data_IF_484496378508
#
_entry.id   IF_484496378508
#
_cell.length_a   1.000
_cell.length_b   1.000
_cell.length_c   1.000
_cell.angle_alpha   90.00
_cell.angle_beta   90.00
_cell.angle_gamma   90.00
#
_symmetry.space_group_name_H-M   'P 1'
#
loop_
_entity.id
_entity.type
_entity.pdbx_description
1 polymer ?
#
# COMPACT_ATOMS: atom_id res chain seq x y z
N UNK A 1 5.66 11.86 -10.83
CA UNK A 1 6.87 11.28 -11.12
C UNK A 1 7.88 11.47 -9.84
N UNK A 2 8.27 10.79 -8.78
CA UNK A 2 9.16 10.94 -7.96
C UNK A 2 9.03 8.99 -7.60
N UNK A 3 9.42 8.04 -8.09
CA UNK A 3 9.86 7.39 -7.62
C UNK A 3 11.31 7.12 -7.58
N UNK A 4 11.14 6.70 -5.74
CA UNK A 4 13.12 6.68 -5.28
C UNK A 4 13.23 6.12 -5.81
N UNK A 5 14.80 5.69 -6.38
CA UNK A 5 15.94 5.72 -7.43
C UNK A 5 15.94 4.18 -6.57
N UNK A 6 15.71 3.25 -7.05
CA UNK A 6 15.11 1.71 -6.09
C UNK A 6 16.45 0.69 -6.63
N UNK A 7 16.78 1.08 -7.78
CA UNK A 7 18.49 0.53 -8.31
C UNK A 7 19.36 0.90 -6.76
N UNK A 8 19.30 2.04 -5.95
CA UNK A 8 20.45 2.28 -4.79
C UNK A 8 20.44 1.75 -3.42
N UNK A 9 19.60 0.53 -3.30
CA UNK A 9 19.65 0.02 -2.06
C UNK A 9 20.47 -1.05 -2.41
N UNK A 10 21.19 -1.52 -1.72
CA UNK A 10 22.05 -2.53 -1.47
C UNK A 10 21.79 -3.07 -0.43
N UNK A 11 20.64 -4.38 -0.58
CA UNK A 11 20.10 -5.16 -0.01
C UNK A 11 21.03 -6.20 0.82
N UNK A 12 21.16 -6.28 2.05
CA UNK A 12 21.79 -7.44 2.44
C UNK A 12 20.69 -8.60 2.42
N UNK A 13 21.37 -10.32 1.97
CA UNK A 13 20.57 -10.95 1.42
C UNK A 13 19.68 -11.90 2.37
N UNK A 14 20.60 -11.38 3.81
CA UNK A 14 19.51 -11.83 4.77
C UNK A 14 18.42 -11.61 5.61
N UNK A 15 18.29 -10.67 5.23
CA UNK A 15 17.48 -9.94 5.97
C UNK A 15 16.13 -9.21 4.62
N UNK A 16 14.74 -9.11 5.32
CA UNK A 16 14.03 -8.41 4.79
C UNK A 16 13.63 -7.03 4.32
N UNK A 17 13.78 -6.04 3.55
CA UNK A 17 13.87 -4.69 4.08
C UNK A 17 12.73 -4.20 3.49
N UNK A 18 12.22 -2.69 4.90
CA UNK A 18 11.26 -1.75 4.95
C UNK A 18 12.02 -0.69 4.78
N UNK A 19 11.66 0.36 3.96
CA UNK A 19 11.74 1.74 3.52
C UNK A 19 11.01 2.29 4.33
N UNK A 20 11.62 3.76 3.82
CA UNK A 20 10.45 4.88 4.77
C UNK A 20 9.33 4.53 4.44
N UNK A 21 7.68 4.73 5.02
CA UNK A 21 6.94 5.64 4.50
C UNK A 21 6.72 6.64 2.94
N UNK A 22 6.20 5.78 2.07
CA UNK A 22 5.81 6.42 0.71
C UNK A 22 5.19 7.91 1.02
N UNK A 23 5.81 9.11 0.37
CA UNK A 23 5.43 10.41 0.86
C UNK A 23 3.87 10.64 0.55
N UNK A 24 3.47 9.98 -0.34
CA UNK A 24 1.68 10.06 -1.10
C UNK A 24 0.59 9.38 -0.25
N UNK A 25 1.13 7.70 -0.74
CA UNK A 25 0.59 6.45 -0.31
C UNK A 25 0.59 6.49 1.17
N UNK A 26 1.78 6.87 2.20
CA UNK A 26 2.01 6.54 3.43
C UNK A 26 2.65 5.13 3.85
N UNK A 27 2.17 3.86 2.55
CA UNK A 27 2.84 2.53 2.74
C UNK A 27 4.27 2.63 2.85
N UNK A 28 4.93 1.87 3.30
CA UNK A 28 6.26 1.19 3.41
C UNK A 28 6.44 0.14 2.18
N UNK A 29 7.29 0.88 1.37
CA UNK A 29 7.62 -0.26 0.30
C UNK A 29 8.22 -1.46 0.62
N UNK A 30 8.29 -2.37 0.32
CA UNK A 30 8.92 -3.80 0.52
C UNK A 30 9.74 -4.20 0.01
N UNK A 31 10.81 -5.00 0.03
CA UNK A 31 11.78 -5.43 -0.81
C UNK A 31 12.04 -7.07 -0.41
N UNK A 32 11.92 -7.93 -0.52
CA UNK A 32 12.03 -9.44 0.27
C UNK A 32 13.24 -9.84 -0.04
N UNK A 33 14.21 -10.66 0.48
CA UNK A 33 15.62 -11.12 0.65
C UNK A 33 15.30 -12.27 -0.68
N UNK A 34 16.69 -12.72 -1.09
CA UNK A 34 16.17 -13.57 -2.43
C UNK A 34 17.30 -14.44 -1.81
N UNK A 35 16.78 -16.04 -1.82
CA UNK A 35 17.82 -16.86 -1.20
C UNK A 35 18.51 -17.70 -2.61
N UNK A 36 19.71 -17.87 -2.03
CA UNK A 36 21.26 -18.00 -2.63
C UNK A 36 20.71 -19.51 -3.97
N UNK A 37 19.57 -20.15 -3.36
CA UNK A 37 19.04 -21.38 -3.98
C UNK A 37 17.46 -21.60 -3.73
N UNK A 38 16.98 -20.37 -4.03
CA UNK A 38 15.92 -19.70 -4.62
C UNK A 38 14.87 -20.75 -5.81
N UNK A 39 14.22 -21.51 -5.29
CA UNK A 39 13.37 -22.69 -5.79
C UNK A 39 12.23 -21.50 -6.82
N UNK A 40 12.07 -21.94 -7.90
CA UNK A 40 10.62 -21.32 -8.73
C UNK A 40 9.39 -21.10 -7.87
N UNK A 41 9.49 -21.78 -6.70
CA UNK A 41 7.77 -21.67 -5.93
C UNK A 41 8.25 -20.51 -5.27
N UNK A 42 9.12 -20.63 -4.26
CA UNK A 42 10.07 -19.53 -3.78
C UNK A 42 9.77 -17.78 -4.36
N UNK A 43 10.33 -17.78 -5.59
CA UNK A 43 10.94 -16.90 -5.95
C UNK A 43 9.09 -16.46 -6.39
N UNK A 44 8.12 -17.04 -7.16
CA UNK A 44 6.86 -16.85 -7.57
C UNK A 44 5.97 -16.15 -5.97
N UNK A 45 6.27 -16.71 -5.18
CA UNK A 45 5.74 -16.59 -3.78
C UNK A 45 6.21 -15.29 -3.74
N UNK A 46 7.79 -14.63 -3.35
CA UNK A 46 8.19 -13.29 -3.56
C UNK A 46 7.85 -11.93 -3.86
N UNK A 47 7.78 -12.84 -5.64
CA UNK A 47 7.39 -11.76 -6.20
C UNK A 47 5.73 -11.25 -6.45
N UNK A 48 4.88 -11.90 -5.87
CA UNK A 48 3.86 -12.02 -6.04
C UNK A 48 3.23 -11.75 -4.52
N UNK A 49 4.05 -10.88 -3.32
CA UNK A 49 3.88 -10.54 -1.99
C UNK A 49 4.54 -9.07 -2.65
N UNK A 50 5.65 -8.90 -3.65
CA UNK A 50 5.53 -7.63 -3.54
C UNK A 50 5.02 -6.79 -4.57
N UNK A 51 4.84 -7.25 -5.52
CA UNK A 51 3.21 -7.17 -6.30
C UNK A 51 2.13 -6.56 -5.81
N UNK A 52 1.89 -7.40 -4.60
CA UNK A 52 0.16 -7.19 -3.92
C UNK A 52 0.93 -6.06 -2.70
N UNK A 53 1.99 -5.86 -2.49
CA UNK A 53 2.48 -4.04 -1.72
C UNK A 53 2.48 -3.45 -2.69
N UNK A 54 3.13 -3.19 -3.94
CA UNK A 54 2.89 -2.52 -4.61
C UNK A 54 1.98 -2.14 -4.95
N UNK A 55 1.13 -2.52 -5.22
CA UNK A 55 -0.66 -2.35 -5.44
C UNK A 55 -1.35 -1.90 -4.64
N UNK A 56 -1.17 -2.53 -3.37
CA UNK A 56 -1.50 -1.65 -2.32
C UNK A 56 -1.21 -0.38 -2.37
N UNK A 57 0.19 -0.13 -2.10
CA UNK A 57 0.84 1.64 -2.28
C UNK A 57 0.00 2.27 -3.34
N UNK A 58 0.00 1.35 -4.67
CA UNK A 58 -0.35 2.86 -5.69
C UNK A 58 -1.99 3.21 -5.46
N UNK A 59 -2.98 2.19 -4.75
CA UNK A 59 -4.14 2.40 -4.56
C UNK A 59 -4.33 3.63 -3.86
N UNK A 60 -3.87 3.67 -2.57
CA UNK A 60 -3.09 4.62 -1.93
C UNK A 60 -2.76 5.79 -1.76
N UNK A 61 -2.22 5.71 -3.10
CA UNK A 61 -1.19 6.95 -3.63
C UNK A 61 -2.34 7.68 -4.49
N UNK A 62 -3.45 6.85 -5.15
CA UNK A 62 -4.17 7.75 -5.94
C UNK A 62 -5.29 8.43 -5.19
N UNK A 63 -5.84 6.94 -4.07
CA UNK A 63 -6.80 8.01 -2.98
C UNK A 63 -6.60 8.90 -2.55
N UNK A 64 -4.80 9.30 -1.89
CA UNK A 64 -5.05 10.25 -1.08
C UNK A 64 -4.66 11.26 -1.68
N UNK A 65 -3.87 11.02 -3.38
CA UNK A 65 -4.13 12.63 -4.23
C UNK A 65 -5.46 13.37 -4.55
N UNK A 66 -6.27 12.25 -4.56
CA UNK A 66 -7.74 12.53 -4.79
C UNK A 66 -8.59 13.31 -3.75
N UNK A 67 -8.11 12.69 -2.36
CA UNK A 67 -8.63 13.80 -1.31
C UNK A 67 -8.22 14.64 -0.94
N UNK A 68 -6.86 15.03 -0.92
CA UNK A 68 -5.95 16.38 -1.37
C UNK A 68 -6.57 17.49 -1.92
N UNK A 69 -7.04 16.97 -3.42
CA UNK A 69 -7.80 17.60 -4.45
C UNK A 69 -9.12 18.03 -3.92
N UNK A 70 -10.05 16.82 -3.54
CA UNK A 70 -11.21 17.88 -3.08
C UNK A 70 -11.43 18.48 -1.99
N UNK A 71 -10.26 18.25 -0.76
CA UNK A 71 -10.55 18.67 0.79
C UNK A 71 -9.87 20.26 -0.16
N UNK A 72 -8.60 20.30 -0.74
CA UNK A 72 -8.13 21.85 -0.99
C UNK A 72 -9.29 22.62 -1.79
N UNK A 73 -10.23 21.94 -3.14
CA UNK A 73 -11.64 22.37 -3.58
C UNK A 73 -12.34 23.01 -2.55
N UNK A 74 -12.92 22.35 -1.41
CA UNK A 74 -13.97 22.24 -0.85
C UNK A 74 -13.24 23.34 0.35
N UNK A 75 -11.96 23.30 0.70
CA UNK A 75 -12.03 24.33 1.75
C UNK A 75 -12.01 26.32 1.05
N UNK A 76 -11.56 26.12 -0.41
CA UNK A 76 -11.42 27.19 -1.10
C UNK A 76 -12.87 27.62 -1.46
N UNK A 77 -13.77 26.86 -1.58
CA UNK A 77 -15.26 27.09 -2.63
C UNK A 77 -15.53 27.55 -0.81
N UNK A 78 -15.68 26.92 0.24
CA UNK A 78 -16.39 27.87 1.39
C UNK A 78 -15.47 28.73 2.23
N UNK A 79 -14.10 28.99 1.87
CA UNK A 79 -13.64 30.62 1.97
C UNK A 79 -13.99 31.25 1.33
N UNK A 80 -14.67 31.60 -0.34
CA UNK A 80 -15.36 32.33 -0.93
C UNK A 80 -16.39 32.31 -0.39
N UNK A 81 -17.55 31.54 0.29
CA UNK A 81 -19.03 31.82 1.02
C UNK A 81 -18.88 32.57 1.94
N UNK A 82 -17.64 32.15 2.62
CA UNK A 82 -17.76 32.99 4.15
C UNK A 82 -17.00 34.58 4.07
N UNK A 83 -16.36 35.06 3.07
CA UNK A 83 -15.81 35.68 3.01
C UNK A 83 -14.71 36.49 3.55
N UNK A 84 -13.99 37.42 3.63
CA UNK A 84 -12.21 37.35 4.73
C UNK A 84 -12.34 37.40 5.67
N UNK A 85 -13.32 37.16 6.48
CA UNK A 85 -13.10 37.22 8.10
C UNK A 85 -13.38 35.49 8.32
N UNK A 86 -14.25 34.83 7.24
CA UNK A 86 -14.63 33.56 8.16
C UNK A 86 -13.68 32.34 7.58
N UNK A 87 -13.79 31.91 8.64
CA UNK A 87 -12.70 30.70 8.74
C UNK A 87 -13.40 29.24 8.41
N UNK A 88 -12.60 28.70 7.77
CA UNK A 88 -13.84 27.09 7.52
C UNK A 88 -13.34 26.43 9.02
N UNK A 89 -14.45 25.96 9.33
CA UNK A 89 -14.83 25.61 10.95
C UNK A 89 -14.71 23.79 10.55
N UNK A 90 -14.37 23.24 12.08
CA UNK A 90 -14.20 21.91 11.80
C UNK A 90 -16.01 21.09 11.90
N UNK A 91 -16.78 21.88 11.92
CA UNK A 91 -17.99 21.15 11.32
C UNK A 91 -18.53 21.30 10.00
N UNK A 92 -17.79 22.41 9.48
CA UNK A 92 -17.39 22.22 7.68
C UNK A 92 -16.77 21.21 7.46
N UNK A 93 -15.62 21.03 7.63
CA UNK A 93 -14.77 19.76 7.42
C UNK A 93 -15.45 18.64 7.79
N UNK A 94 -16.39 18.56 9.03
CA UNK A 94 -17.17 16.75 9.42
C UNK A 94 -17.92 17.07 7.91
N UNK A 95 -18.68 17.88 7.74
CA UNK A 95 -19.35 17.57 6.22
C UNK A 95 -18.67 17.33 5.00
N UNK A 96 -17.57 17.78 4.72
CA UNK A 96 -16.96 17.49 3.41
C UNK A 96 -16.15 15.97 3.91
N UNK A 97 -16.10 15.29 4.98
CA UNK A 97 -15.50 13.83 5.27
C UNK A 97 -16.44 13.59 5.26
N UNK A 98 -17.47 13.07 5.82
CA UNK A 98 -19.26 12.49 5.49
C UNK A 98 -19.34 12.16 4.22
N UNK A 99 -19.09 13.48 3.14
CA UNK A 99 -19.25 13.35 1.88
C UNK A 99 -18.27 12.56 1.34
N UNK A 100 -17.06 12.71 1.30
CA UNK A 100 -15.68 12.05 0.89
C UNK A 100 -15.97 10.78 0.96
N UNK A 101 -16.51 10.04 2.12
CA UNK A 101 -16.30 9.16 2.85
C UNK A 101 -17.76 8.00 1.90
N UNK A 102 -18.34 8.44 1.77
CA UNK A 102 -19.56 8.24 1.05
C UNK A 102 -19.20 8.43 -0.17
N UNK A 103 -19.28 9.07 -0.86
CA UNK A 103 -18.44 9.11 -2.26
C UNK A 103 -17.77 7.77 -2.68
N UNK A 104 -16.57 7.86 -1.63
CA UNK A 104 -15.47 6.60 -1.94
C UNK A 104 -15.60 5.26 -1.74
N UNK A 105 -17.28 5.17 -0.79
CA UNK A 105 -17.55 3.80 -0.13
C UNK A 105 -17.41 2.94 -1.29
N UNK A 106 -18.15 2.76 -1.96
CA UNK A 106 -17.79 2.33 -3.31
C UNK A 106 -16.16 1.51 -3.54
N UNK A 107 -15.81 2.16 -3.94
CA UNK A 107 -14.69 2.06 -4.58
C UNK A 107 -13.38 1.55 -3.32
N UNK A 108 -13.86 1.73 -1.89
CA UNK A 108 -12.82 1.43 -0.67
C UNK A 108 -13.39 -0.03 -0.60
N UNK A 109 -15.12 0.11 -0.90
CA UNK A 109 -15.21 -1.81 -0.79
C UNK A 109 -14.79 -2.78 -1.14
N UNK A 110 -14.90 -1.97 -2.80
CA UNK A 110 -13.91 -2.83 -3.97
C UNK A 110 -12.41 -3.20 -3.74
N UNK A 111 -11.54 -2.09 -3.26
CA UNK A 111 -10.41 -2.48 -2.67
C UNK A 111 -10.06 -3.11 -1.75
N UNK A 112 -11.20 -3.41 -0.71
CA UNK A 112 -11.14 -4.08 0.52
C UNK A 112 -11.07 -5.13 0.28
N UNK A 113 -12.18 -5.56 -0.54
CA UNK A 113 -12.28 -7.04 -1.07
C UNK A 113 -11.30 -7.79 -1.68
N UNK A 114 -11.06 -6.71 -2.75
CA UNK A 114 -9.78 -7.27 -3.51
C UNK A 114 -8.46 -7.39 -2.61
N UNK A 115 -8.31 -6.59 -2.23
CA UNK A 115 -7.25 -6.96 -0.83
C UNK A 115 -7.23 -8.05 -0.11
N UNK A 116 -8.62 -8.40 0.50
CA UNK A 116 -8.80 -9.24 1.27
C UNK A 116 -8.02 -10.99 0.30
N UNK A 117 -8.57 -11.16 -0.77
CA UNK A 117 -8.86 -11.68 -1.74
C UNK A 117 -7.62 -12.32 -2.25
N UNK A 118 -6.91 -11.26 -2.45
CA UNK A 118 -5.47 -11.49 -3.00
C UNK A 118 -4.26 -11.79 -1.88
N UNK A 119 -4.70 -11.20 -0.80
CA UNK A 119 -3.96 -11.85 0.40
C UNK A 119 -4.77 -13.15 0.98
N UNK A 120 -5.96 -13.89 0.45
CA UNK A 120 -5.82 -15.64 0.91
C UNK A 120 -5.38 -16.39 -0.37
N UNK A 121 -5.09 -15.93 -1.66
CA UNK A 121 -4.70 -16.40 -2.53
C UNK A 121 -3.06 -16.83 -2.24
N UNK A 122 -2.59 -16.02 -1.40
CA UNK A 122 -1.05 -15.76 -0.86
C UNK A 122 -0.83 -16.98 0.10
N UNK A 123 -1.96 -17.87 0.70
CA UNK A 123 -2.24 -18.70 1.62
C UNK A 123 -1.70 -19.84 1.39
N UNK A 124 -1.58 -20.36 0.02
CA UNK A 124 -1.37 -21.65 -1.08
C UNK A 124 0.22 -21.69 -1.07
N UNK A 125 0.47 -20.64 -1.95
CA UNK A 125 2.12 -20.66 -2.05
C UNK A 125 2.61 -20.10 -1.10
N UNK A 126 2.58 -19.78 0.35
CA UNK A 126 3.10 -19.42 1.68
C UNK A 126 3.47 -20.93 2.39
N UNK A 127 2.50 -21.61 1.91
CA UNK A 127 2.40 -23.19 2.17
C UNK A 127 3.55 -23.79 2.02
N UNK A 128 3.14 -24.20 0.48
CA UNK A 128 4.06 -25.25 -0.35
C UNK A 128 5.92 -24.27 -0.17
N UNK A 129 5.79 -22.86 -0.01
CA UNK A 129 7.27 -22.12 0.35
C UNK A 129 7.68 -22.58 1.56
N UNK A 130 7.08 -23.09 2.91
CA UNK A 130 7.17 -23.24 4.01
C UNK A 130 7.47 -24.98 4.10
N UNK A 131 6.96 -25.74 3.28
CA UNK A 131 7.19 -27.12 3.23
C UNK A 131 8.60 -27.32 2.66
N UNK A 132 8.78 -26.89 1.72
CA UNK A 132 10.35 -26.54 0.73
C UNK A 132 10.95 -25.95 2.13
N UNK A 133 10.88 -24.87 2.76
CA UNK A 133 11.96 -24.86 3.80
C UNK A 133 12.22 -25.57 5.36
N UNK A 134 11.49 -26.07 5.32
CA UNK A 134 10.85 -27.40 6.29
C UNK A 134 11.68 -28.38 5.84
N UNK A 135 11.63 -28.72 4.40
CA UNK A 135 12.47 -30.30 4.23
C UNK A 135 14.01 -30.07 3.88
N UNK A 136 14.42 -28.75 3.47
CA UNK A 136 15.60 -28.25 3.37
C UNK A 136 16.25 -28.09 4.73
N UNK A 137 15.52 -27.38 5.27
CA UNK A 137 15.81 -27.60 6.95
C UNK A 137 16.08 -29.21 7.68
N UNK A 138 15.81 -30.13 7.33
CA UNK A 138 15.70 -31.68 7.56
C UNK A 138 16.86 -32.13 7.32
N UNK A 139 17.12 -32.11 5.79
CA UNK A 139 18.12 -32.62 5.41
C UNK A 139 19.42 -32.12 5.31
N UNK A 140 19.32 -30.64 5.51
CA UNK A 140 20.89 -30.12 6.43
C UNK A 140 21.17 -31.59 7.60
N UNK A 141 20.32 -31.72 8.23
CA UNK A 141 20.67 -32.10 9.66
C UNK A 141 21.11 -33.43 9.07
#
# INVERSE_FOLDING_TARGET
MNTIDDSRVRLDKRFDWVGPPNRISKIRPIKLRIVENETNIEKNYRIAREQLNMWNSKFWENHNLEFERQRDEFIKNRKNELGKLGNVTANDMSTFYKKFLNDEYAALSHYNKTWYMRNFQLLWPAFKVNMIRFFRLISRK
#
